data_IF_241639361829
#
_entry.id   IF_241639361829
#
_cell.length_a   1.000
_cell.length_b   1.000
_cell.length_c   1.000
_cell.angle_alpha   90.00
_cell.angle_beta   90.00
_cell.angle_gamma   90.00
#
_symmetry.space_group_name_H-M   'P 1'
#
loop_
_entity.id
_entity.type
_entity.pdbx_description
1 polymer ?
#
# COMPACT_ATOMS: atom_id res chain seq x y z
N UNK A 1 -12.94 25.65 -33.42
CA UNK A 1 -12.96 24.04 -32.66
C UNK A 1 -12.27 23.75 -31.32
N UNK A 2 -12.33 23.50 -30.35
CA UNK A 2 -11.80 24.13 -28.98
C UNK A 2 -11.27 22.16 -28.64
N UNK A 3 -9.66 22.11 -28.32
CA UNK A 3 -9.35 20.48 -28.42
C UNK A 3 -9.82 20.22 -27.11
N UNK A 4 -10.88 19.58 -27.04
CA UNK A 4 -11.16 18.72 -26.06
C UNK A 4 -9.93 17.95 -25.28
N UNK A 5 -9.82 18.51 -23.99
CA UNK A 5 -8.81 17.78 -22.66
C UNK A 5 -9.03 16.53 -23.11
N UNK A 6 -7.68 15.67 -22.68
CA UNK A 6 -8.13 14.25 -22.29
C UNK A 6 -7.99 14.00 -20.89
N UNK A 7 -8.04 14.90 -20.25
CA UNK A 7 -8.69 15.17 -18.61
C UNK A 7 -10.11 14.62 -18.99
N UNK A 8 -10.67 15.00 -19.64
CA UNK A 8 -12.25 15.30 -19.64
C UNK A 8 -13.06 13.74 -19.50
N UNK A 9 -11.86 13.05 -20.34
CA UNK A 9 -12.37 11.33 -20.59
C UNK A 9 -11.91 10.40 -19.52
N UNK A 10 -11.05 10.92 -18.59
CA UNK A 10 -11.30 10.08 -17.62
C UNK A 10 -12.13 10.48 -16.16
N UNK A 11 -12.65 11.72 -16.47
CA UNK A 11 -13.42 12.09 -15.51
C UNK A 11 -14.93 11.24 -15.44
N UNK A 12 -15.34 11.76 -17.19
CA UNK A 12 -16.69 10.40 -17.57
C UNK A 12 -16.96 9.16 -16.91
N UNK A 13 -15.38 8.53 -17.14
CA UNK A 13 -15.35 6.92 -16.67
C UNK A 13 -15.66 7.17 -15.27
N UNK A 14 -15.47 7.40 -14.44
CA UNK A 14 -15.81 7.82 -13.00
C UNK A 14 -17.11 7.93 -12.89
N UNK A 15 -17.47 8.40 -13.59
CA UNK A 15 -18.89 9.00 -13.24
C UNK A 15 -20.43 7.95 -13.54
N UNK A 16 -19.90 7.40 -14.66
CA UNK A 16 -20.13 5.56 -14.92
C UNK A 16 -20.02 4.44 -14.12
N UNK A 17 -18.86 4.71 -13.36
CA UNK A 17 -18.89 3.37 -12.47
C UNK A 17 -19.62 3.43 -11.03
N UNK A 18 -19.91 4.92 -10.56
CA UNK A 18 -20.68 4.66 -9.20
C UNK A 18 -21.89 4.71 -9.19
N UNK A 19 -22.72 4.06 -10.31
CA UNK A 19 -24.24 3.44 -10.41
C UNK A 19 -24.08 1.97 -10.45
N UNK A 20 -22.69 0.92 -10.66
CA UNK A 20 -22.74 -0.44 -10.67
C UNK A 20 -22.51 -0.84 -9.09
N UNK A 21 -21.77 -0.61 -8.30
CA UNK A 21 -20.92 -1.48 -7.10
C UNK A 21 -21.18 -0.81 -5.61
N UNK A 22 -22.81 -1.31 -5.98
CA UNK A 22 -23.24 -1.86 -4.54
C UNK A 22 -23.47 -3.27 -4.94
N UNK A 23 -22.27 -4.24 -4.90
CA UNK A 23 -22.88 -5.30 -4.19
C UNK A 23 -21.84 -6.58 -4.47
N UNK A 24 -20.38 -6.99 -3.12
CA UNK A 24 -20.32 -8.20 -3.74
C UNK A 24 -18.66 -8.20 -3.04
N UNK A 25 -18.62 -8.21 -1.76
CA UNK A 25 -17.37 -8.48 -1.03
C UNK A 25 -16.98 -10.27 -1.19
N UNK A 26 -15.88 -10.28 -2.39
CA UNK A 26 -15.62 -11.50 -2.32
C UNK A 26 -13.95 -11.88 -2.34
N UNK A 27 -13.45 -12.21 -1.26
CA UNK A 27 -12.16 -12.53 -1.19
C UNK A 27 -11.15 -13.20 -2.38
N UNK A 28 -11.16 -13.32 -3.48
CA UNK A 28 -10.61 -14.37 -4.52
C UNK A 28 -9.50 -14.26 -3.34
N UNK A 29 -8.72 -15.40 -2.82
CA UNK A 29 -7.09 -15.73 -2.41
C UNK A 29 -6.49 -16.70 -3.62
N UNK A 30 -5.69 -15.65 -4.82
CA UNK A 30 -5.26 -16.71 -5.35
C UNK A 30 -4.00 -16.57 -5.19
N UNK A 31 -3.35 -18.08 -4.67
CA UNK A 31 -1.88 -18.44 -4.54
C UNK A 31 -1.59 -18.67 -5.76
N UNK A 32 -0.64 -17.91 -6.62
CA UNK A 32 -0.38 -18.07 -8.10
C UNK A 32 1.18 -18.38 -7.63
N UNK A 33 1.49 -19.93 -7.38
CA UNK A 33 2.94 -20.56 -7.72
C UNK A 33 3.36 -20.50 -8.94
N UNK A 34 4.56 -19.76 -9.06
CA UNK A 34 5.44 -19.64 -10.77
C UNK A 34 4.70 -19.42 -11.99
N UNK A 35 4.08 -18.09 -12.05
CA UNK A 35 3.69 -18.03 -13.33
C UNK A 35 4.33 -16.78 -14.00
N UNK A 36 5.22 -16.07 -15.20
CA UNK A 36 5.93 -15.25 -15.41
C UNK A 36 5.14 -13.77 -15.74
N UNK A 37 4.65 -13.23 -14.53
CA UNK A 37 4.38 -11.83 -13.98
C UNK A 37 4.07 -11.33 -15.58
N UNK A 38 3.50 -10.89 -16.25
CA UNK A 38 2.98 -9.75 -17.34
C UNK A 38 4.29 -8.68 -17.08
N UNK A 39 5.07 -7.98 -18.22
CA UNK A 39 5.96 -7.13 -18.25
C UNK A 39 5.34 -5.85 -17.41
N UNK A 40 4.57 -5.73 -16.40
CA UNK A 40 4.21 -4.87 -15.39
C UNK A 40 4.59 -4.01 -14.25
N UNK A 41 4.51 -3.45 -13.37
CA UNK A 41 5.02 -2.37 -11.83
C UNK A 41 5.70 -4.15 -11.06
N UNK A 42 7.09 -4.05 -10.77
CA UNK A 42 7.53 -4.72 -10.09
C UNK A 42 6.78 -5.34 -8.89
N UNK A 43 6.70 -6.36 -8.50
CA UNK A 43 6.26 -6.83 -7.13
C UNK A 43 6.55 -5.99 -5.79
N UNK A 44 5.41 -5.43 -5.55
CA UNK A 44 5.86 -4.83 -4.10
C UNK A 44 5.68 -5.66 -2.82
N UNK A 45 5.90 -5.05 -1.60
CA UNK A 45 5.81 -6.19 -0.42
C UNK A 45 4.80 -7.05 -0.13
N UNK A 46 3.58 -5.94 -0.68
CA UNK A 46 2.49 -7.00 -0.26
C UNK A 46 1.91 -8.57 -1.07
N UNK A 47 2.78 -8.94 -2.27
CA UNK A 47 2.89 -9.76 -3.02
C UNK A 47 4.14 -10.93 -2.75
N UNK A 48 5.10 -10.22 -1.81
CA UNK A 48 5.99 -11.23 -1.33
C UNK A 48 5.55 -11.56 -0.19
N UNK A 49 5.95 -13.15 -0.47
CA UNK A 49 5.98 -14.36 0.68
C UNK A 49 6.04 -13.91 2.10
N UNK A 50 7.77 -13.17 2.00
CA UNK A 50 8.17 -13.00 3.06
C UNK A 50 7.90 -11.78 4.10
N UNK A 51 6.98 -11.29 3.90
CA UNK A 51 6.29 -10.17 4.21
C UNK A 51 4.70 -10.03 4.74
N UNK A 52 4.10 -9.80 5.79
CA UNK A 52 3.01 -10.09 6.46
C UNK A 52 2.53 -8.60 6.55
N UNK A 53 1.37 -8.05 5.97
CA UNK A 53 0.38 -7.52 6.04
C UNK A 53 0.37 -6.67 7.59
N UNK A 54 0.71 -5.65 8.33
CA UNK A 54 0.20 -5.96 9.71
C UNK A 54 -0.54 -4.77 9.90
N UNK A 55 -1.57 -4.44 10.79
CA UNK A 55 -2.66 -3.36 10.48
C UNK A 55 -2.75 -3.13 12.12
N UNK A 56 -2.24 -1.60 13.09
CA UNK A 56 -2.45 -1.74 14.30
C UNK A 56 -3.20 -0.55 14.39
N UNK A 57 -3.75 0.28 15.51
CA UNK A 57 -3.70 1.70 16.26
C UNK A 57 -3.13 2.09 16.61
N UNK A 58 -2.21 3.13 16.42
CA UNK A 58 -1.57 4.38 17.21
C UNK A 58 -2.23 5.83 17.00
N UNK A 59 -1.84 6.76 18.22
CA UNK A 59 -2.58 7.81 18.05
C UNK A 59 -1.61 8.70 17.07
N UNK A 60 -2.94 9.57 16.16
CA UNK A 60 -2.90 10.13 14.88
C UNK A 60 -1.59 11.21 14.77
N UNK A 61 -1.95 11.94 15.84
CA UNK A 61 -0.48 12.99 16.35
C UNK A 61 1.00 12.39 15.90
N UNK A 62 0.93 11.27 16.61
CA UNK A 62 2.10 10.48 16.92
C UNK A 62 2.39 9.78 15.22
N UNK A 63 1.69 9.56 14.28
CA UNK A 63 1.75 8.84 12.81
C UNK A 63 2.07 9.94 12.18
N UNK A 64 1.30 11.23 12.16
CA UNK A 64 1.67 12.31 11.65
C UNK A 64 2.99 12.42 11.66
N UNK A 65 3.60 13.09 13.76
CA UNK A 65 4.28 13.46 13.99
C UNK A 65 6.07 12.91 12.99
N UNK A 66 5.77 11.29 12.76
CA UNK A 66 6.83 10.19 12.43
C UNK A 66 6.85 9.99 11.16
N UNK A 67 5.56 10.27 10.47
CA UNK A 67 5.64 10.81 9.01
C UNK A 67 6.69 11.84 8.56
N UNK A 68 6.77 12.99 9.32
CA UNK A 68 6.91 14.18 9.38
C UNK A 68 8.61 13.84 9.04
N UNK A 69 8.71 13.20 10.54
CA UNK A 69 10.45 12.91 10.57
C UNK A 69 11.12 12.21 9.56
N UNK A 70 10.53 11.03 9.34
CA UNK A 70 10.43 10.25 7.83
C UNK A 70 10.77 10.77 6.62
N UNK A 71 10.62 11.56 6.41
CA UNK A 71 10.31 12.89 5.21
C UNK A 71 12.05 13.64 5.20
N UNK A 72 11.94 13.74 6.40
CA UNK A 72 13.35 14.99 6.73
C UNK A 72 14.85 14.21 7.23
N UNK A 73 14.49 12.71 7.54
CA UNK A 73 15.62 11.77 7.51
C UNK A 73 15.87 11.03 6.24
N UNK A 74 15.25 11.63 4.99
CA UNK A 74 15.54 11.43 3.85
C UNK A 74 14.52 10.31 3.08
N UNK A 75 13.57 10.63 3.55
CA UNK A 75 12.37 9.46 3.00
C UNK A 75 12.77 8.17 3.31
N UNK A 76 12.47 7.18 4.54
CA UNK A 76 12.63 6.61 4.97
C UNK A 76 10.99 5.79 5.21
N UNK A 77 11.04 4.76 4.49
CA UNK A 77 9.20 4.37 4.66
C UNK A 77 9.09 3.65 6.08
N UNK A 78 7.81 4.05 6.41
CA UNK A 78 7.28 3.46 7.75
C UNK A 78 6.88 2.51 8.21
N UNK A 79 7.49 1.54 7.17
CA UNK A 79 7.52 -0.26 7.26
C UNK A 79 8.58 -0.49 7.75
N UNK A 80 9.63 0.29 7.12
CA UNK A 80 10.85 0.21 7.41
C UNK A 80 10.94 0.07 8.91
N UNK A 81 10.48 1.42 9.32
CA UNK A 81 10.86 2.13 10.77
C UNK A 81 10.25 1.06 11.89
N UNK A 82 9.12 0.24 11.51
CA UNK A 82 8.64 -0.67 12.25
C UNK A 82 8.84 -2.22 12.19
N UNK A 83 9.60 -1.74 11.06
CA UNK A 83 10.32 -3.83 11.04
C UNK A 83 11.14 -3.67 12.11
N UNK A 84 12.46 -2.45 12.30
CA UNK A 84 13.59 -2.29 12.90
C UNK A 84 13.40 -2.37 14.25
N UNK A 85 12.68 -1.19 14.91
CA UNK A 85 11.87 -0.90 16.45
C UNK A 85 11.06 -3.14 16.82
N UNK A 86 10.70 -3.39 15.60
CA UNK A 86 10.15 -4.83 16.35
C UNK A 86 11.02 -5.93 16.06
N UNK A 87 12.46 -5.98 15.23
CA UNK A 87 13.58 -6.68 15.62
C UNK A 87 14.48 -6.33 16.82
N UNK A 88 14.37 -4.99 16.51
CA UNK A 88 15.31 -4.48 18.24
C UNK A 88 14.74 -5.57 19.47
N UNK A 89 13.24 -5.20 19.42
CA UNK A 89 12.46 -5.53 20.74
C UNK A 89 12.65 -7.03 20.85
N UNK A 90 12.94 -7.90 19.50
CA UNK A 90 12.77 -9.61 19.37
C UNK A 90 14.38 -9.92 20.00
N UNK A 91 15.53 -8.57 19.99
CA UNK A 91 16.58 -8.91 20.67
C UNK A 91 17.10 -8.86 22.03
N UNK A 92 15.90 -7.95 22.44
CA UNK A 92 16.17 -7.82 24.01
C UNK A 92 15.35 -8.80 24.42
N UNK A 93 14.72 -9.91 23.63
CA UNK A 93 13.65 -10.68 24.42
C UNK A 93 14.39 -12.34 24.57
N UNK A 94 15.61 -12.10 23.86
CA UNK A 94 16.68 -13.62 23.34
C UNK A 94 17.48 -13.30 24.20
N UNK A 95 17.70 -12.14 24.84
CA UNK A 95 19.11 -11.95 25.89
C UNK A 95 18.80 -12.13 27.25
#
# INVERSE_FOLDING_TARGET
MEPQSKFDAILDRKRDVEEEEEHTVEQTVVSTENGKRGRGRPAGKRTNPDYAQVTAYIPKSLHEDVKIALIKEGGKEFSTLVEELLAEWMQDKSG
#
